data_IF_625269818629
#
_entry.id   IF_625269818629
#
_cell.length_a   1.000
_cell.length_b   1.000
_cell.length_c   1.000
_cell.angle_alpha   90.00
_cell.angle_beta   90.00
_cell.angle_gamma   90.00
#
_symmetry.space_group_name_H-M   'P 1'
#
loop_
_entity.id
_entity.type
_entity.pdbx_description
1 polymer ?
#
# COMPACT_ATOMS: atom_id res chain seq x y z
N UNK A 1 7.10 5.80 -5.41
CA UNK A 1 6.27 5.34 -4.98
C UNK A 1 5.24 5.46 -4.15
N UNK A 2 3.77 5.14 -4.92
CA UNK A 2 2.22 5.47 -4.81
C UNK A 2 2.19 4.56 -3.29
N UNK A 3 2.62 3.35 -2.85
CA UNK A 3 2.48 2.94 -2.00
C UNK A 3 3.57 2.93 -1.19
N UNK A 4 4.57 2.85 -1.16
CA UNK A 4 5.88 2.84 -0.86
C UNK A 4 6.62 4.09 0.11
N UNK A 5 5.87 4.91 -0.41
CA UNK A 5 6.55 6.48 -0.31
C UNK A 5 6.71 7.19 0.51
N UNK A 6 5.28 7.22 1.43
CA UNK A 6 5.18 7.38 3.22
C UNK A 6 5.89 6.81 3.90
N UNK A 7 6.37 5.27 3.84
CA UNK A 7 7.63 4.63 4.66
C UNK A 7 8.89 5.23 4.76
N UNK A 8 8.97 6.15 3.92
CA UNK A 8 10.05 7.40 4.38
C UNK A 8 10.17 7.61 5.46
N UNK A 9 8.99 8.13 6.00
CA UNK A 9 8.72 8.79 7.50
C UNK A 9 9.32 7.56 8.39
N UNK A 10 9.14 6.20 8.27
CA UNK A 10 9.39 5.07 9.13
C UNK A 10 10.88 4.93 9.75
N UNK A 11 11.69 5.48 10.51
CA UNK A 11 12.56 4.79 10.39
C UNK A 11 13.32 3.09 9.92
N UNK A 12 12.50 2.40 10.29
CA UNK A 12 12.11 0.88 10.25
C UNK A 12 12.04 0.60 8.82
N UNK A 13 11.76 1.01 7.83
CA UNK A 13 11.42 1.59 6.59
C UNK A 13 12.65 2.36 5.53
N UNK A 14 12.83 3.47 5.96
CA UNK A 14 13.24 4.69 5.09
C UNK A 14 14.52 4.06 4.75
N UNK A 15 15.47 3.27 5.18
CA UNK A 15 16.36 2.53 4.32
C UNK A 15 16.39 1.88 2.94
N UNK A 16 14.49 0.75 2.76
CA UNK A 16 14.52 0.56 1.52
C UNK A 16 14.18 1.18 0.61
N UNK A 17 14.11 2.81 0.72
CA UNK A 17 13.88 4.12 -0.11
C UNK A 17 15.06 4.77 -0.19
N UNK A 18 16.52 4.10 0.41
CA UNK A 18 18.14 4.63 -0.50
C UNK A 18 17.75 5.15 -1.67
N UNK A 19 18.21 6.21 -2.19
CA UNK A 19 18.54 6.40 -3.58
C UNK A 19 16.98 7.46 -4.01
N UNK A 20 15.84 7.50 -3.24
CA UNK A 20 15.11 7.94 -3.50
C UNK A 20 15.07 9.54 -3.63
N UNK A 21 16.44 10.31 -2.86
CA UNK A 21 16.49 11.41 -2.97
C UNK A 21 17.62 11.54 -4.44
N UNK A 22 17.29 10.91 -5.18
CA UNK A 22 18.01 11.02 -6.66
C UNK A 22 16.94 11.29 -7.75
N UNK A 23 15.97 11.35 -7.31
CA UNK A 23 14.71 11.00 -8.60
C UNK A 23 14.50 12.39 -9.15
N UNK A 24 14.54 12.46 -10.48
CA UNK A 24 13.34 14.21 -10.20
C UNK A 24 12.24 14.18 -10.20
N UNK A 25 11.54 13.11 -9.74
CA UNK A 25 9.99 13.26 -9.39
C UNK A 25 9.82 11.91 -8.72
N UNK A 26 8.85 12.21 -7.48
CA UNK A 26 8.34 11.29 -7.05
C UNK A 26 6.74 11.24 -6.23
N UNK A 27 6.09 10.14 -7.12
CA UNK A 27 4.47 10.12 -6.73
C UNK A 27 4.23 9.61 -5.72
N UNK A 28 3.39 9.91 -4.15
CA UNK A 28 3.07 9.09 -3.37
C UNK A 28 1.66 9.10 -2.94
N UNK A 29 0.82 8.19 -2.05
CA UNK A 29 -0.41 8.70 -2.40
C UNK A 29 -0.86 8.33 -0.63
N UNK A 30 -0.98 9.75 -0.09
CA UNK A 30 -1.63 10.05 1.23
C UNK A 30 -2.81 9.03 1.53
N UNK A 31 -3.22 9.05 0.55
CA UNK A 31 -4.60 7.95 0.77
C UNK A 31 -4.33 6.20 1.22
N UNK A 32 -2.82 6.53 1.38
CA UNK A 32 -2.63 5.13 1.46
C UNK A 32 -1.56 5.21 2.13
N UNK A 33 -0.42 5.34 2.45
CA UNK A 33 0.23 5.38 3.76
C UNK A 33 0.36 6.03 4.76
N UNK A 34 -0.65 7.50 4.11
CA UNK A 34 -0.49 8.50 5.96
C UNK A 34 -2.30 8.27 6.01
N UNK A 35 -2.85 6.94 5.34
CA UNK A 35 -4.53 6.72 6.25
C UNK A 35 -5.13 8.17 5.74
N UNK A 36 -5.26 8.69 4.88
CA UNK A 36 -6.15 10.09 4.40
C UNK A 36 -7.19 9.41 3.20
N UNK A 37 -8.44 10.28 3.56
CA UNK A 37 -9.29 9.78 2.65
C UNK A 37 -8.39 9.69 1.21
N UNK A 38 -9.56 9.05 0.29
CA UNK A 38 -9.34 9.21 -1.19
C UNK A 38 -9.25 10.29 -1.72
N UNK A 39 -8.81 10.25 -3.28
CA UNK A 39 -8.76 11.58 -4.08
C UNK A 39 -7.57 12.57 -3.63
N UNK A 40 -6.78 11.82 -2.83
CA UNK A 40 -5.11 12.98 -2.21
C UNK A 40 -4.16 12.01 -2.59
N UNK A 41 -3.77 12.33 -3.74
CA UNK A 41 -1.97 11.62 -4.35
C UNK A 41 -1.58 12.99 -4.37
N UNK A 42 -0.24 12.95 -4.11
CA UNK A 42 0.87 13.90 -4.31
C UNK A 42 2.04 13.44 -5.52
N UNK A 43 2.24 14.47 -6.14
CA UNK A 43 3.45 14.49 -6.96
C UNK A 43 4.76 15.41 -6.70
N UNK A 44 6.07 14.86 -6.09
CA UNK A 44 7.17 16.02 -5.72
C UNK A 44 8.22 15.92 -6.56
N UNK A 45 8.16 17.14 -7.06
CA UNK A 45 9.50 17.28 -8.31
C UNK A 45 10.51 18.21 -7.81
N UNK A 46 11.81 17.42 -8.01
CA UNK A 46 12.87 18.06 -7.63
C UNK A 46 13.45 19.74 -8.53
N UNK A 47 12.86 19.42 -9.67
CA UNK A 47 12.55 21.33 -10.35
C UNK A 47 10.67 21.28 -10.94
N UNK A 48 10.64 22.25 -10.15
CA UNK A 48 9.02 22.74 -10.21
C UNK A 48 8.95 23.48 -11.45
N UNK A 49 9.99 23.69 -12.32
CA UNK A 49 10.06 24.48 -13.40
C UNK A 49 9.66 23.41 -14.82
N UNK A 50 9.88 22.17 -14.40
CA UNK A 50 9.41 21.01 -15.48
C UNK A 50 8.07 20.95 -15.85
N UNK A 51 7.01 20.70 -14.37
CA UNK A 51 5.96 20.93 -14.34
C UNK A 51 5.30 22.07 -15.06
N UNK A 52 5.94 23.41 -14.21
CA UNK A 52 5.41 24.86 -15.21
C UNK A 52 5.11 24.65 -16.45
N UNK A 53 6.71 24.46 -16.78
CA UNK A 53 6.51 24.66 -18.24
C UNK A 53 5.67 23.46 -19.07
N UNK A 54 5.43 22.70 -18.64
CA UNK A 54 4.64 21.43 -19.64
C UNK A 54 3.07 21.93 -18.82
N UNK A 55 2.58 22.46 -18.41
CA UNK A 55 1.19 22.49 -18.04
C UNK A 55 0.95 24.39 -17.95
N UNK A 56 1.67 24.79 -18.16
CA UNK A 56 1.36 26.28 -18.43
C UNK A 56 0.16 26.33 -19.62
N UNK A 57 -0.83 26.98 -19.14
CA UNK A 57 -1.52 27.85 -19.91
C UNK A 57 -2.22 29.40 -19.76
N UNK A 58 -2.78 29.70 -21.05
CA UNK A 58 -2.63 31.41 -21.06
C UNK A 58 -4.31 31.49 -21.45
N UNK A 59 -5.08 32.31 -21.09
CA UNK A 59 -6.34 32.48 -21.37
C UNK A 59 -6.63 34.11 -20.80
N UNK A 60 -7.29 35.06 -21.76
CA UNK A 60 -7.13 36.40 -21.58
C UNK A 60 -8.26 36.40 -20.07
N UNK A 61 -9.05 35.68 -19.62
CA UNK A 61 -9.67 35.66 -18.23
C UNK A 61 -8.69 35.10 -16.92
N UNK A 62 -7.56 34.64 -17.53
CA UNK A 62 -6.71 34.70 -16.57
C UNK A 62 -5.43 35.34 -15.95
N UNK A 63 -5.46 36.32 -17.06
CA UNK A 63 -4.76 37.22 -16.71
C UNK A 63 -4.40 37.97 -15.38
N UNK A 64 -5.53 38.09 -14.42
CA UNK A 64 -5.32 38.56 -12.47
C UNK A 64 -4.94 37.30 -12.16
N UNK A 65 -4.81 36.11 -12.48
CA UNK A 65 -4.25 35.24 -11.67
C UNK A 65 -2.65 35.19 -11.78
N UNK A 66 -2.17 34.91 -10.43
CA UNK A 66 -0.46 35.06 -9.91
C UNK A 66 -0.11 34.50 -10.81
N UNK A 67 1.21 34.62 -11.74
CA UNK A 67 2.18 33.81 -12.61
C UNK A 67 3.68 33.92 -12.06
N UNK A 68 4.21 32.57 -12.36
CA UNK A 68 5.60 32.39 -12.10
C UNK A 68 6.67 33.66 -11.96
N UNK A 69 6.34 34.52 -13.82
CA UNK A 69 6.89 35.54 -13.66
C UNK A 69 6.98 37.19 -13.30
N UNK A 70 5.52 36.63 -12.18
CA UNK A 70 5.11 38.32 -11.79
C UNK A 70 6.06 38.26 -10.75
N UNK A 71 6.83 39.31 -10.87
CA UNK A 71 7.65 39.24 -9.08
C UNK A 71 6.59 39.52 -7.60
N UNK A 72 6.74 38.53 -6.98
CA UNK A 72 6.27 38.51 -5.89
C UNK A 72 4.98 38.16 -5.76
N UNK A 73 4.70 37.20 -6.44
CA UNK A 73 3.40 36.45 -5.96
C UNK A 73 3.77 34.78 -5.88
N UNK A 74 3.18 34.23 -4.85
CA UNK A 74 3.22 32.50 -4.97
C UNK A 74 2.36 31.86 -6.40
N UNK A 75 3.23 31.25 -6.67
CA UNK A 75 2.57 30.34 -8.53
C UNK A 75 1.29 29.89 -7.77
N UNK A 76 0.17 30.32 -9.01
CA UNK A 76 -0.85 29.73 -9.44
C UNK A 76 -0.57 28.10 -9.24
N UNK A 77 -1.65 27.62 -8.07
CA UNK A 77 -1.15 25.47 -8.03
C UNK A 77 -2.13 25.14 -9.90
N UNK A 78 -2.31 25.95 -10.47
CA UNK A 78 -3.07 25.09 -12.17
C UNK A 78 -2.09 25.32 -12.75
N UNK A 79 -0.78 26.08 -12.53
CA UNK A 79 0.76 26.06 -13.36
C UNK A 79 1.14 25.00 -13.19
N UNK A 80 1.45 23.73 -12.28
CA UNK A 80 1.91 22.36 -11.54
C UNK A 80 0.93 21.06 -12.08
N UNK A 81 -0.31 21.19 -12.91
CA UNK A 81 -1.06 20.34 -13.43
C UNK A 81 -1.91 20.92 -14.47
N UNK A 82 -2.64 19.29 -14.95
CA UNK A 82 -3.48 19.83 -15.89
C UNK A 82 -4.98 20.54 -15.62
N UNK A 83 -4.84 20.46 -14.04
CA UNK A 83 -6.61 20.81 -13.71
C UNK A 83 -6.31 22.69 -13.16
N UNK A 84 -7.24 23.30 -13.71
CA UNK A 84 -7.31 24.50 -13.38
C UNK A 84 -8.19 24.87 -11.89
N UNK A 85 -9.65 24.25 -12.38
CA UNK A 85 -10.88 23.92 -10.86
C UNK A 85 -10.38 22.78 -10.66
N UNK A 86 -10.22 22.88 -8.94
CA UNK A 86 -9.77 21.79 -8.87
C UNK A 86 -10.10 22.03 -7.21
N UNK A 87 -10.55 20.64 -6.21
CA UNK A 87 -10.78 20.61 -4.79
C UNK A 87 -9.64 20.70 -4.07
N UNK A 88 -9.94 21.52 -2.69
CA UNK A 88 -8.46 22.00 -1.88
C UNK A 88 -8.20 20.64 -1.31
N UNK A 89 -7.51 19.81 -1.95
CA UNK A 89 -6.29 18.45 -1.53
C UNK A 89 -5.23 18.88 -0.96
N UNK A 90 -4.89 20.10 -0.45
CA UNK A 90 -3.77 20.60 0.15
C UNK A 90 -4.12 20.59 1.70
N UNK A 91 -5.59 21.39 1.65
CA UNK A 91 -6.05 21.12 3.40
C UNK A 91 -6.33 19.51 3.90
N UNK A 92 -6.79 19.21 2.96
CA UNK A 92 -6.70 17.65 3.37
C UNK A 92 -5.54 16.56 3.51
N UNK A 93 -4.13 17.08 3.72
CA UNK A 93 -3.09 16.52 4.06
C UNK A 93 -2.32 17.43 4.98
N UNK A 94 -2.69 18.67 4.86
CA UNK A 94 -2.14 19.79 5.65
C UNK A 94 -2.89 20.06 7.37
N UNK A 95 -3.85 19.38 6.70
CA UNK A 95 -4.75 19.59 8.56
C UNK A 95 -4.22 18.55 9.77
N UNK A 96 -4.17 17.67 8.62
CA UNK A 96 -4.00 16.47 9.78
C UNK A 96 -2.54 15.86 10.17
N UNK A 97 -1.50 16.47 9.38
CA UNK A 97 -0.21 17.07 9.87
C UNK A 97 -0.43 17.91 10.98
N UNK A 98 -1.14 18.78 10.64
CA UNK A 98 -1.08 20.26 11.71
C UNK A 98 -1.58 19.61 13.69
N UNK A 99 -3.07 19.03 13.27
CA UNK A 99 -3.82 18.12 14.91
C UNK A 99 -2.87 17.22 14.99
N UNK A 100 -2.12 16.45 14.32
CA UNK A 100 -1.78 14.60 14.85
C UNK A 100 -0.51 15.13 14.47
N UNK A 101 0.80 16.13 14.15
CA UNK A 101 1.89 16.11 14.05
C UNK A 101 2.56 14.63 12.95
N UNK A 102 3.45 14.92 13.07
CA UNK A 102 4.63 14.28 11.60
C UNK A 102 4.52 12.67 12.65
N UNK A 103 4.88 12.50 13.77
CA UNK A 103 4.91 11.58 14.63
C UNK A 103 3.91 11.16 14.92
N UNK A 104 2.81 10.63 14.86
CA UNK A 104 1.63 9.70 14.66
C UNK A 104 1.76 9.17 13.41
N UNK A 105 2.00 9.57 12.60
CA UNK A 105 2.23 9.31 11.08
C UNK A 105 3.22 7.89 11.43
N UNK A 106 4.47 8.23 11.65
CA UNK A 106 5.65 7.45 11.90
C UNK A 106 5.46 6.22 12.35
N UNK A 107 4.95 6.45 13.86
CA UNK A 107 4.40 5.34 14.68
C UNK A 107 3.44 4.75 14.24
N UNK A 108 2.56 4.82 13.44
CA UNK A 108 1.24 4.00 12.73
C UNK A 108 2.04 3.37 11.80
N UNK A 109 3.03 4.20 10.78
CA UNK A 109 3.52 3.14 9.83
C UNK A 109 4.66 2.18 10.40
N UNK A 110 5.46 2.52 11.21
CA UNK A 110 5.50 1.24 12.12
C UNK A 110 5.15 0.17 12.81
N UNK A 111 4.56 0.60 13.10
CA UNK A 111 3.34 -0.27 13.68
C UNK A 111 2.84 -1.15 12.60
N UNK A 112 2.64 -0.62 11.74
CA UNK A 112 1.88 -1.17 10.36
C UNK A 112 2.79 -2.50 9.88
N UNK A 113 4.36 -2.17 10.08
CA UNK A 113 5.33 -3.09 9.26
C UNK A 113 5.52 -4.30 10.26
N UNK A 114 5.42 -3.69 11.66
CA UNK A 114 5.40 -4.88 13.24
C UNK A 114 4.66 -6.16 12.91
N UNK A 115 2.33 -5.71 13.00
CA UNK A 115 2.22 -6.18 12.11
C UNK A 115 1.99 -7.37 11.13
N UNK A 116 2.57 -6.71 10.28
CA UNK A 116 3.11 -7.70 8.78
C UNK A 116 4.27 -8.34 9.62
N UNK A 117 5.07 -7.96 9.97
CA UNK A 117 6.43 -9.31 9.99
C UNK A 117 5.42 -10.11 11.15
N UNK A 118 4.70 -9.91 12.05
CA UNK A 118 3.80 -10.59 13.39
C UNK A 118 3.29 -11.77 12.84
N UNK A 119 2.94 -11.26 11.48
CA UNK A 119 1.88 -12.25 10.61
C UNK A 119 2.64 -12.97 9.31
N UNK A 120 3.71 -12.78 9.42
CA UNK A 120 4.66 -13.68 8.69
C UNK A 120 5.28 -14.48 9.59
N UNK A 121 5.33 -14.15 11.20
CA UNK A 121 6.04 -15.48 11.96
C UNK A 121 5.03 -16.26 12.12
N UNK A 122 3.49 -15.98 12.10
CA UNK A 122 2.49 -16.60 12.52
C UNK A 122 2.41 -17.54 11.51
N UNK A 123 2.60 -17.47 10.31
CA UNK A 123 2.93 -18.15 8.89
C UNK A 123 3.74 -19.08 9.04
N UNK A 124 5.29 -18.11 9.95
CA UNK A 124 5.77 -19.95 9.29
C UNK A 124 6.03 -20.65 10.69
N UNK A 125 5.44 -20.35 11.74
CA UNK A 125 4.68 -20.92 13.00
C UNK A 125 4.26 -22.12 12.14
N UNK A 126 2.46 -22.42 11.26
CA UNK A 126 2.76 -22.75 11.09
C UNK A 126 2.94 -23.79 9.90
N UNK A 127 4.01 -23.41 8.72
CA UNK A 127 4.44 -23.76 8.10
C UNK A 127 5.44 -25.11 8.94
N UNK A 128 6.12 -24.22 9.71
CA UNK A 128 7.28 -25.77 10.61
C UNK A 128 6.02 -26.56 11.09
N UNK A 129 5.03 -26.61 11.54
CA UNK A 129 4.12 -27.43 12.49
C UNK A 129 3.42 -27.98 10.99
N UNK A 130 3.43 -28.24 9.92
CA UNK A 130 3.25 -29.03 8.56
C UNK A 130 1.90 -28.38 7.74
N UNK A 131 1.46 -26.93 8.01
CA UNK A 131 0.49 -26.31 7.35
C UNK A 131 0.92 -26.35 6.06
N UNK A 132 0.46 -26.86 5.14
CA UNK A 132 0.72 -26.56 3.38
C UNK A 132 0.76 -25.44 2.98
N UNK A 133 1.68 -24.72 3.85
CA UNK A 133 1.69 -23.34 3.04
C UNK A 133 3.32 -23.09 2.55
N UNK A 134 3.34 -21.58 1.90
CA UNK A 134 4.55 -21.08 1.55
C UNK A 134 4.26 -19.32 1.43
N UNK A 135 5.40 -19.32 1.62
CA UNK A 135 5.68 -17.43 1.55
C UNK A 135 6.71 -17.08 0.80
N UNK A 136 6.14 -16.77 -0.66
CA UNK A 136 7.03 -17.10 -1.83
C UNK A 136 7.37 -15.45 -2.24
N UNK A 137 7.16 -14.55 -1.77
CA UNK A 137 8.01 -13.27 -1.39
C UNK A 137 8.37 -12.71 0.02
N UNK A 138 9.17 -12.48 0.48
CA UNK A 138 9.86 -11.65 1.77
C UNK A 138 8.87 -10.64 2.08
N UNK A 139 8.67 -10.36 3.35
CA UNK A 139 7.46 -8.75 3.66
C UNK A 139 8.21 -7.96 3.16
N UNK A 140 7.30 -7.21 2.86
CA UNK A 140 7.75 -5.70 2.10
C UNK A 140 6.88 -4.77 2.64
N UNK A 141 7.60 -3.95 3.74
CA UNK A 141 6.78 -3.21 4.27
C UNK A 141 5.59 -3.66 5.45
N UNK A 142 3.95 -3.24 4.70
CA UNK A 142 3.13 -4.20 5.41
C UNK A 142 2.32 -4.82 4.49
N UNK A 143 3.02 -5.22 3.68
CA UNK A 143 2.07 -6.56 3.05
C UNK A 143 3.44 -8.00 2.63
N UNK A 144 2.19 -9.02 2.91
CA UNK A 144 2.86 -10.38 3.51
C UNK A 144 1.92 -11.23 2.13
N UNK A 145 2.72 -11.82 1.49
CA UNK A 145 2.15 -12.70 0.17
C UNK A 145 2.20 -14.11 0.90
N UNK A 146 1.04 -14.86 0.92
CA UNK A 146 1.54 -16.15 0.74
C UNK A 146 0.19 -17.23 0.33
N UNK A 147 0.72 -18.56 -0.02
CA UNK A 147 0.16 -19.59 -0.52
C UNK A 147 -0.15 -20.94 -0.07
N UNK A 148 -0.79 -21.84 -0.73
CA UNK A 148 -1.00 -23.12 -0.50
C UNK A 148 0.23 -23.86 -1.12
N UNK A 149 1.21 -24.21 -1.16
CA UNK A 149 2.05 -25.58 -1.74
C UNK A 149 1.40 -26.26 -2.89
N UNK A 150 2.18 -26.33 -4.12
CA UNK A 150 1.46 -26.90 -4.77
C UNK A 150 1.40 -28.85 -4.53
N UNK A 151 0.53 -29.40 -4.71
CA UNK A 151 0.41 -31.00 -4.59
C UNK A 151 1.60 -31.42 -5.93
N UNK A 152 2.49 -32.27 -5.51
CA UNK A 152 3.02 -33.31 -6.92
C UNK A 152 1.85 -33.36 -7.46
N UNK A 153 2.15 -32.89 -9.45
CA UNK A 153 0.95 -32.94 -10.50
C UNK A 153 -0.08 -32.53 -10.38
N UNK A 154 -0.59 -31.60 -9.59
CA UNK A 154 -1.56 -30.90 -9.28
C UNK A 154 -1.59 -29.60 -10.72
N UNK A 155 -2.82 -29.61 -11.45
CA UNK A 155 -2.79 -29.25 -12.04
C UNK A 155 -2.92 -27.47 -11.50
N UNK A 156 -2.18 -26.37 -12.72
CA UNK A 156 -2.29 -25.47 -12.06
C UNK A 156 -3.41 -24.41 -11.81
N UNK A 157 -4.42 -24.84 -12.39
CA UNK A 157 -6.37 -24.47 -12.38
C UNK A 157 -6.36 -24.96 -10.98
N UNK A 158 -6.32 -26.14 -10.53
CA UNK A 158 -6.50 -26.56 -9.68
C UNK A 158 -6.15 -26.09 -8.20
N UNK A 159 -4.58 -26.07 -8.26
CA UNK A 159 -4.01 -25.66 -7.26
C UNK A 159 -4.82 -23.56 -7.24
N UNK A 160 -4.94 -23.21 -8.09
CA UNK A 160 -5.72 -22.20 -8.01
C UNK A 160 -6.94 -21.39 -7.50
N UNK A 161 -7.63 -22.65 -7.93
CA UNK A 161 -8.98 -23.13 -7.47
C UNK A 161 -9.15 -23.11 -5.65
N UNK A 162 -8.01 -23.90 -5.24
CA UNK A 162 -7.77 -24.20 -3.57
C UNK A 162 -7.40 -22.82 -2.94
N UNK A 163 -6.66 -22.08 -3.58
CA UNK A 163 -5.88 -20.90 -2.87
C UNK A 163 -7.36 -19.93 -3.13
N UNK A 164 -7.69 -19.83 -3.67
CA UNK A 164 -9.26 -19.01 -3.97
C UNK A 164 -10.49 -19.24 -2.94
N UNK A 165 -10.52 -21.08 -2.95
CA UNK A 165 -11.15 -21.55 -1.74
C UNK A 165 -11.05 -21.22 -0.49
N UNK A 166 -9.50 -20.96 -0.33
CA UNK A 166 -9.07 -21.05 0.80
C UNK A 166 -9.17 -19.34 1.36
N UNK A 167 -8.67 -18.85 0.31
CA UNK A 167 -9.52 -16.57 0.58
C UNK A 167 -10.81 -16.53 1.10
N UNK A 168 -11.53 -17.48 0.43
CA UNK A 168 -13.14 -16.94 0.67
C UNK A 168 -13.13 -18.11 1.73
N UNK A 169 -12.79 -19.26 2.35
CA UNK A 169 -13.24 -19.36 3.80
C UNK A 169 -12.63 -17.98 4.68
N UNK A 170 -11.47 -17.55 4.52
CA UNK A 170 -10.92 -16.77 5.52
C UNK A 170 -12.00 -15.48 5.59
N UNK A 171 -12.04 -15.38 4.10
CA UNK A 171 -13.19 -13.56 4.06
C UNK A 171 -14.93 -13.98 4.02
N UNK A 172 -15.10 -15.28 4.05
CA UNK A 172 -16.54 -15.73 4.74
C UNK A 172 -16.95 -15.11 6.45
N UNK A 173 -16.24 -15.21 7.08
CA UNK A 173 -15.61 -15.35 8.53
C UNK A 173 -15.97 -13.46 9.06
N UNK A 174 -15.72 -12.84 7.61
CA UNK A 174 -15.91 -11.31 8.11
C UNK A 174 -15.47 -10.91 9.18
N UNK A 175 -14.44 -11.45 9.64
CA UNK A 175 -13.59 -10.49 11.26
C UNK A 175 -12.53 -9.93 10.00
N UNK A 176 -12.25 -10.18 8.59
CA UNK A 176 -10.54 -10.21 8.17
C UNK A 176 -11.53 -9.77 6.52
N UNK A 177 -10.78 -9.25 6.18
CA UNK A 177 -10.89 -9.12 4.65
C UNK A 177 -9.16 -9.55 4.04
N UNK A 178 -9.13 -10.40 3.31
CA UNK A 178 -7.78 -10.62 2.49
C UNK A 178 -8.09 -10.50 0.84
N UNK A 179 -6.54 -10.02 0.33
CA UNK A 179 -7.16 -10.01 -1.26
C UNK A 179 -5.93 -11.00 -1.33
N UNK A 180 -5.90 -11.10 -3.16
CA UNK A 180 -5.61 -12.40 -3.70
C UNK A 180 -4.64 -11.08 -4.90
N UNK A 181 -3.36 -11.87 -5.37
CA UNK A 181 -2.86 -11.62 -6.66
C UNK A 181 -2.11 -12.51 -7.75
N UNK A 182 -2.03 -12.69 -8.75
CA UNK A 182 -1.36 -13.42 -9.75
C UNK A 182 0.25 -13.11 -9.10
N UNK A 183 0.72 -14.10 -8.98
CA UNK A 183 2.65 -14.15 -8.91
C UNK A 183 3.30 -15.70 -9.69
N UNK A 184 4.38 -14.83 -10.45
CA UNK A 184 4.86 -15.98 -11.36
C UNK A 184 5.24 -17.65 -10.69
N UNK A 185 5.38 -18.82 -11.30
CA UNK A 185 6.08 -20.01 -10.38
C UNK A 185 6.49 -20.65 -11.73
N UNK A 186 7.30 -21.60 -11.16
CA UNK A 186 7.48 -22.77 -12.50
C UNK A 186 6.59 -23.23 -13.01
N UNK A 187 5.53 -23.77 -12.59
CA UNK A 187 4.47 -24.36 -13.10
C UNK A 187 3.58 -23.25 -14.32
N UNK A 188 3.28 -22.19 -13.86
CA UNK A 188 2.71 -21.18 -14.29
C UNK A 188 2.07 -20.08 -13.72
N UNK A 189 1.62 -18.95 -13.60
CA UNK A 189 0.61 -17.96 -12.72
C UNK A 189 0.14 -18.70 -11.59
N UNK A 190 0.67 -18.25 -10.77
CA UNK A 190 -0.27 -18.54 -9.06
C UNK A 190 -1.01 -17.76 -7.91
N UNK A 191 -2.43 -18.16 -8.32
CA UNK A 191 -3.28 -17.40 -7.05
C UNK A 191 -2.39 -17.40 -5.88
N UNK A 192 -2.03 -16.19 -5.57
CA UNK A 192 -1.34 -15.74 -4.31
C UNK A 192 -1.96 -14.86 -3.24
N UNK A 193 -2.19 -15.04 -2.44
CA UNK A 193 -3.54 -14.40 -1.13
C UNK A 193 -2.32 -13.22 -0.51
N UNK A 194 -2.84 -12.45 -0.05
CA UNK A 194 -2.17 -10.92 0.66
C UNK A 194 -2.85 -10.64 1.86
N UNK A 195 -1.77 -10.21 2.84
CA UNK A 195 -2.29 -9.11 3.35
C UNK A 195 -2.12 -7.39 3.34
N UNK A 196 -2.70 -6.67 3.25
CA UNK A 196 -1.96 -5.31 3.36
C UNK A 196 -2.40 -4.77 4.32
N UNK A 197 -1.46 -4.31 5.53
CA UNK A 197 -1.79 -4.08 6.68
C UNK A 197 -2.06 -2.24 6.71
N UNK A 198 -2.56 -1.84 6.03
CA UNK A 198 -2.97 -0.10 6.23
C UNK A 198 -4.46 0.58 6.52
N UNK A 199 -4.96 -0.11 7.33
CA UNK A 199 -6.07 0.59 8.17
C UNK A 199 -5.22 0.78 9.49
N UNK A 200 -5.30 2.44 10.03
CA UNK A 200 -4.89 2.46 11.18
C UNK A 200 -5.37 1.97 12.33
N UNK A 201 -6.74 1.69 12.35
CA UNK A 201 -7.05 0.72 13.01
C UNK A 201 -7.22 -0.56 13.36
N UNK A 202 -5.86 -1.02 12.41
CA UNK A 202 -5.59 -2.57 12.34
C UNK A 202 -4.43 -2.68 13.55
N UNK A 203 -4.95 -3.26 14.58
CA UNK A 203 -3.85 -3.70 15.63
C UNK A 203 -3.57 -4.84 16.01
N UNK A 204 -2.59 -5.74 16.62
CA UNK A 204 -2.25 -7.12 16.49
C UNK A 204 -3.19 -8.41 16.93
N UNK A 205 -4.72 -7.51 17.83
CA UNK A 205 -5.67 -8.49 17.89
C UNK A 205 -6.59 -8.63 16.40
N UNK A 206 -6.49 -7.84 15.51
CA UNK A 206 -6.68 -8.46 14.35
C UNK A 206 -6.10 -9.50 13.37
N UNK A 207 -4.95 -9.31 13.60
CA UNK A 207 -3.82 -10.18 12.63
C UNK A 207 -3.82 -11.27 13.83
N UNK A 208 -4.01 -11.40 14.73
CA UNK A 208 -4.19 -12.37 15.44
C UNK A 208 -5.91 -13.51 15.28
N UNK A 209 -6.94 -12.44 15.00
CA UNK A 209 -7.64 -13.03 14.24
C UNK A 209 -8.00 -13.51 12.80
N UNK A 210 -6.89 -12.81 11.86
CA UNK A 210 -6.52 -13.33 10.64
C UNK A 210 -6.07 -14.72 10.63
N UNK A 211 -4.92 -14.90 11.94
CA UNK A 211 -4.55 -16.27 12.09
C UNK A 211 -5.31 -17.31 12.20
N UNK A 212 -5.98 -16.92 13.16
CA UNK A 212 -7.20 -18.18 13.63
C UNK A 212 -7.94 -18.32 12.45
N UNK A 213 -8.46 -17.30 11.92
CA UNK A 213 -9.37 -17.37 10.45
C UNK A 213 -8.81 -18.35 9.57
N UNK A 214 -7.80 -18.09 9.31
CA UNK A 214 -6.71 -18.77 8.43
C UNK A 214 -6.71 -20.37 8.46
N UNK A 215 -6.02 -20.78 10.01
CA UNK A 215 -6.62 -22.38 10.57
C UNK A 215 -7.69 -22.70 10.44
N UNK A 216 -8.49 -22.16 10.69
CA UNK A 216 -10.00 -22.25 10.70
C UNK A 216 -10.33 -22.96 8.94
N UNK A 217 -9.78 -21.82 8.46
CA UNK A 217 -10.14 -22.09 6.77
C UNK A 217 -9.59 -23.01 6.39
N UNK A 218 -7.79 -23.59 6.49
CA UNK A 218 -7.55 -25.00 6.29
C UNK A 218 -8.07 -26.11 6.66
N UNK A 219 -8.47 -26.05 7.89
CA UNK A 219 -9.08 -27.14 8.19
C UNK A 219 -10.47 -27.77 7.20
N UNK A 220 -11.60 -26.53 7.09
CA UNK A 220 -12.29 -26.86 6.33
C UNK A 220 -11.51 -27.30 4.68
N UNK A 221 -10.89 -26.99 4.34
CA UNK A 221 -10.07 -27.27 3.41
C UNK A 221 -9.54 -28.67 3.06
N UNK A 222 -9.43 -29.44 4.65
CA UNK A 222 -8.90 -30.84 4.15
C UNK A 222 -9.99 -32.02 4.82
N UNK A 223 -11.30 -31.62 4.68
CA UNK A 223 -12.68 -32.08 5.26
C UNK A 223 -13.13 -32.31 3.81
N UNK A 224 -12.46 -31.69 2.75
CA UNK A 224 -13.33 -31.73 1.11
C UNK A 224 -13.12 -32.47 0.46
#
# INVERSE_FOLDING_TARGET
>A
GAYGGAFVLSPRARGRLAGIERADSVTFDPHKGMFLPYGTGCLLVADGRHLARAHHGDAAYLQDFGRLDRDGEPPSPSDFGPELSRSFRGLRLWLPLVVHGAAAFRDALDEKIELAEAFEAGLRARIAAGAPLEIPTPTALSIVTFRLRRRPDEPVDAWNARNAALLNGVNQRARVFLSSTALPHPAGEATTLRICVLNFRTHRSRIDACLEDLDAALRDLDAT
#
